data_IF_498190779593
#
_entry.id   IF_498190779593
#
_cell.length_a   1.000
_cell.length_b   1.000
_cell.length_c   1.000
_cell.angle_alpha   90.00
_cell.angle_beta   90.00
_cell.angle_gamma   90.00
#
_symmetry.space_group_name_H-M   'P 1'
#
loop_
_entity.id
_entity.type
_entity.pdbx_description
1 polymer ?
#
# COMPACT_ATOMS: atom_id res chain seq x y z
N UNK A 1 -33.40 31.62 -16.81
CA UNK A 1 -32.16 31.06 -17.09
C UNK A 1 -32.83 30.72 -18.58
N UNK A 2 -31.58 31.31 -19.64
CA UNK A 2 -32.41 31.15 -21.13
C UNK A 2 -31.82 30.03 -21.83
N UNK A 3 -32.35 28.83 -22.76
CA UNK A 3 -31.59 28.02 -22.76
C UNK A 3 -30.52 28.06 -23.76
N UNK A 4 -29.99 29.05 -24.58
CA UNK A 4 -28.61 29.34 -24.64
C UNK A 4 -27.74 29.58 -23.71
N UNK A 5 -28.07 30.08 -22.49
CA UNK A 5 -27.00 30.01 -21.40
C UNK A 5 -26.66 28.56 -20.76
N UNK A 6 -27.71 27.55 -21.04
CA UNK A 6 -27.55 26.69 -20.51
C UNK A 6 -26.50 25.70 -21.86
N UNK A 7 -26.70 25.78 -22.73
CA UNK A 7 -26.07 25.31 -23.97
C UNK A 7 -24.75 25.17 -23.83
N UNK A 8 -24.31 26.74 -23.65
CA UNK A 8 -23.27 27.76 -23.39
C UNK A 8 -22.48 26.79 -22.81
N UNK A 9 -23.30 26.44 -21.06
CA UNK A 9 -22.55 25.88 -20.20
C UNK A 9 -21.76 24.43 -20.48
N UNK A 10 -22.93 23.88 -21.18
CA UNK A 10 -22.93 22.51 -21.41
C UNK A 10 -21.61 22.35 -22.49
N UNK A 11 -21.50 23.31 -23.79
CA UNK A 11 -20.23 22.84 -24.12
C UNK A 11 -18.91 23.29 -23.55
N UNK A 12 -18.89 24.26 -22.46
CA UNK A 12 -17.88 24.96 -22.08
C UNK A 12 -17.17 23.49 -20.78
N UNK A 13 -18.52 23.21 -19.92
CA UNK A 13 -18.30 21.87 -19.66
C UNK A 13 -17.70 20.34 -20.33
N UNK A 14 -18.07 20.46 -21.55
CA UNK A 14 -17.51 19.70 -22.20
C UNK A 14 -15.69 19.89 -22.81
N UNK A 15 -15.37 20.98 -23.42
CA UNK A 15 -14.53 21.29 -23.57
C UNK A 15 -13.32 21.55 -22.32
N UNK A 16 -13.56 21.47 -21.65
CA UNK A 16 -12.65 21.17 -20.25
C UNK A 16 -12.64 19.73 -20.00
N UNK A 17 -13.42 18.71 -20.12
CA UNK A 17 -13.32 17.57 -20.10
C UNK A 17 -12.09 16.82 -21.28
N UNK A 18 -13.13 17.12 -22.23
CA UNK A 18 -11.56 16.76 -23.61
C UNK A 18 -10.00 16.82 -23.78
N UNK A 19 -10.35 18.78 -22.73
CA UNK A 19 -8.96 19.08 -22.34
C UNK A 19 -8.09 18.66 -20.91
N UNK A 20 -8.91 18.25 -20.16
CA UNK A 20 -7.90 17.28 -18.73
C UNK A 20 -8.13 15.85 -19.31
N UNK A 21 -8.72 15.26 -20.55
CA UNK A 21 -8.38 13.61 -21.10
C UNK A 21 -7.41 13.60 -22.25
N UNK A 22 -7.16 14.77 -22.70
CA UNK A 22 -6.04 14.91 -23.83
C UNK A 22 -4.89 14.51 -22.89
N UNK A 23 -4.23 12.90 -24.02
CA UNK A 23 -3.23 12.06 -23.44
C UNK A 23 -2.30 12.99 -23.40
N UNK A 24 -1.41 13.16 -22.04
CA UNK A 24 0.06 13.58 -21.87
C UNK A 24 1.37 12.36 -22.36
N UNK A 25 2.40 12.63 -22.69
CA UNK A 25 3.64 11.42 -22.70
C UNK A 25 3.66 11.70 -21.21
N UNK A 26 4.04 10.07 -20.61
CA UNK A 26 4.70 9.95 -19.55
C UNK A 26 5.72 8.97 -19.62
N UNK A 27 6.83 8.95 -19.02
CA UNK A 27 7.89 7.91 -19.13
C UNK A 27 7.35 6.66 -17.72
N UNK A 28 7.08 5.64 -18.12
CA UNK A 28 6.35 4.95 -17.38
C UNK A 28 7.56 3.14 -17.42
N UNK A 29 8.20 2.41 -16.71
CA UNK A 29 8.60 1.43 -16.31
C UNK A 29 8.00 0.38 -16.73
N UNK A 30 8.06 0.12 -18.07
CA UNK A 30 7.43 -1.38 -18.41
C UNK A 30 8.24 -2.68 -18.35
N UNK A 31 7.92 -3.97 -18.06
CA UNK A 31 8.33 -5.05 -18.51
C UNK A 31 7.79 -5.80 -19.67
N UNK A 32 9.25 -5.18 -20.44
CA UNK A 32 9.22 -6.49 -21.88
C UNK A 32 9.92 -7.50 -21.89
N UNK A 33 10.15 -8.36 -22.09
CA UNK A 33 10.86 -9.52 -22.56
C UNK A 33 11.22 -9.89 -21.17
N UNK A 34 10.53 -9.98 -19.88
CA UNK A 34 11.46 -9.97 -18.63
C UNK A 34 12.49 -9.11 -18.32
N UNK A 35 12.49 -8.01 -19.22
CA UNK A 35 13.21 -7.17 -18.43
C UNK A 35 12.68 -5.74 -18.04
N UNK A 36 12.65 -4.60 -17.24
CA UNK A 36 12.32 -3.11 -16.97
C UNK A 36 12.77 -2.67 -17.83
N UNK A 37 11.95 -2.04 -18.96
CA UNK A 37 12.60 -0.73 -19.76
C UNK A 37 11.80 0.66 -19.44
N UNK A 38 12.15 1.99 -19.51
CA UNK A 38 11.31 2.77 -19.69
C UNK A 38 10.77 3.18 -21.08
N UNK A 39 9.70 3.33 -21.48
CA UNK A 39 9.06 2.97 -22.18
C UNK A 39 8.23 4.77 -22.02
N UNK A 40 7.96 5.07 -23.59
CA UNK A 40 7.28 6.12 -23.43
C UNK A 40 5.85 6.05 -23.82
N UNK A 41 5.03 6.04 -23.17
CA UNK A 41 3.57 5.09 -23.17
C UNK A 41 2.39 6.28 -22.89
N UNK A 42 2.01 6.65 -24.29
CA UNK A 42 0.69 7.98 -24.67
C UNK A 42 -0.38 6.96 -23.55
N UNK A 43 -0.48 7.49 -22.62
CA UNK A 43 -1.77 7.22 -21.55
C UNK A 43 -2.51 7.93 -20.89
N UNK A 44 -3.68 8.13 -21.06
CA UNK A 44 -4.98 9.42 -20.37
C UNK A 44 -4.13 9.13 -18.47
N UNK A 45 -3.88 10.00 -17.91
CA UNK A 45 -3.32 9.96 -16.18
C UNK A 45 -4.61 9.53 -15.83
N UNK A 46 -5.29 8.20 -15.41
CA UNK A 46 -5.54 8.09 -14.58
C UNK A 46 -4.99 6.81 -13.38
N UNK A 47 -4.55 7.26 -12.49
CA UNK A 47 -4.42 6.39 -11.48
C UNK A 47 -4.82 4.80 -11.43
N UNK A 48 -3.82 4.04 -11.79
CA UNK A 48 -4.35 2.72 -12.22
C UNK A 48 -4.74 2.14 -10.61
N UNK A 49 -5.50 1.53 -10.28
CA UNK A 49 -5.87 0.63 -9.09
C UNK A 49 -5.04 -0.66 -9.65
N UNK A 50 -4.71 -1.38 -8.50
CA UNK A 50 -4.43 -2.58 -8.14
C UNK A 50 -4.91 -3.71 -9.32
N UNK A 51 -6.09 -3.80 -9.68
CA UNK A 51 -6.17 -4.72 -10.70
C UNK A 51 -5.58 -4.48 -12.18
N UNK A 52 -5.40 -3.02 -12.19
CA UNK A 52 -4.44 -2.37 -13.74
C UNK A 52 -3.48 -2.52 -13.78
N UNK A 53 -2.63 -2.15 -12.47
CA UNK A 53 -1.24 -2.59 -12.90
C UNK A 53 -0.54 -3.76 -12.15
N UNK A 54 -1.14 -4.33 -11.11
CA UNK A 54 -0.95 -5.84 -10.76
C UNK A 54 -0.29 -5.37 -9.61
N UNK A 55 0.14 -6.05 -8.47
CA UNK A 55 0.57 -5.87 -7.35
C UNK A 55 0.19 -7.25 -5.86
N UNK A 56 -0.07 -6.60 -4.99
CA UNK A 56 -0.52 -7.53 -3.52
C UNK A 56 -1.52 -6.60 -2.75
N UNK A 57 -2.71 -7.55 -2.82
CA UNK A 57 -3.35 -7.58 -1.23
C UNK A 57 -3.24 -7.93 -0.32
N UNK A 58 -3.35 -7.69 1.37
CA UNK A 58 -2.77 -7.85 2.44
C UNK A 58 -4.10 -7.81 3.21
N UNK A 59 -5.39 -8.98 3.34
CA UNK A 59 -5.66 -8.36 4.44
C UNK A 59 -5.86 -8.79 6.09
N UNK A 60 -5.43 -7.82 7.30
CA UNK A 60 -4.61 -8.98 8.72
C UNK A 60 -5.77 -8.59 9.71
N UNK A 61 -6.21 -9.68 9.97
CA UNK A 61 -6.25 -9.62 11.37
C UNK A 61 -5.98 -10.01 12.71
N UNK A 62 -6.91 -9.38 13.74
CA UNK A 62 -6.07 -9.45 14.78
C UNK A 62 -6.40 -11.16 15.49
N UNK A 63 -5.42 -11.73 15.32
CA UNK A 63 -5.36 -13.32 16.45
C UNK A 63 -5.61 -13.49 17.48
N UNK A 64 -6.68 -13.90 18.56
CA UNK A 64 -7.98 -14.18 19.07
C UNK A 64 -7.64 -15.75 19.80
N UNK A 65 -6.74 -15.98 18.81
CA UNK A 65 -6.27 -17.62 19.22
C UNK A 65 -5.44 -17.79 20.87
N UNK A 66 -4.65 -17.39 20.96
CA UNK A 66 -3.88 -16.58 22.20
C UNK A 66 -4.63 -15.85 23.33
N UNK A 67 -5.52 -15.60 23.07
CA UNK A 67 -6.08 -14.60 24.32
C UNK A 67 -6.95 -13.48 23.61
N UNK A 68 -7.89 -12.81 24.53
CA UNK A 68 -8.86 -11.81 24.13
C UNK A 68 -7.68 -10.64 24.31
N UNK A 69 -8.03 -9.80 23.32
CA UNK A 69 -7.16 -8.67 23.16
C UNK A 69 -8.07 -7.27 23.97
N UNK A 70 -7.94 -6.82 25.10
CA UNK A 70 -8.71 -5.52 25.54
C UNK A 70 -9.10 -4.74 25.12
N UNK A 71 -7.69 -4.12 24.34
CA UNK A 71 -7.36 -3.21 23.51
C UNK A 71 -7.46 -3.07 22.24
N UNK A 72 -8.63 -4.07 21.41
CA UNK A 72 -8.52 -4.12 20.19
C UNK A 72 -7.74 -2.86 19.03
N UNK A 73 -8.55 -1.37 19.99
CA UNK A 73 -8.29 -0.24 18.53
C UNK A 73 -6.95 -0.09 18.65
N UNK A 74 -6.49 0.41 20.01
CA UNK A 74 -4.87 0.43 20.16
C UNK A 74 -4.21 -0.35 19.71
N UNK A 75 -4.25 -1.63 19.76
CA UNK A 75 -3.36 -3.10 18.98
C UNK A 75 -3.41 -2.90 17.72
N UNK A 76 -4.42 -2.58 16.69
CA UNK A 76 -4.58 -2.33 15.15
C UNK A 76 -4.01 -0.83 14.82
N UNK A 77 -3.85 0.54 15.91
CA UNK A 77 -3.00 1.88 15.50
C UNK A 77 -1.88 1.47 15.92
N UNK A 78 -1.05 0.53 16.77
CA UNK A 78 -0.13 0.21 16.88
C UNK A 78 0.22 -0.85 15.70
N UNK A 79 -0.40 -1.40 15.40
CA UNK A 79 -0.04 -2.77 14.02
C UNK A 79 0.15 -1.81 12.73
N UNK A 80 -0.88 -0.82 12.50
CA UNK A 80 -1.00 0.04 11.31
C UNK A 80 0.03 0.53 11.33
N UNK A 81 0.82 1.67 12.33
CA UNK A 81 2.13 1.57 12.22
C UNK A 81 3.37 1.05 11.87
N UNK A 82 3.35 -0.17 12.65
CA UNK A 82 4.39 -1.13 12.47
C UNK A 82 4.33 -1.62 11.21
N UNK A 83 3.33 -1.52 10.77
CA UNK A 83 2.87 -2.56 9.16
C UNK A 83 3.80 -0.99 7.97
N UNK A 84 3.15 -0.07 8.26
CA UNK A 84 3.55 1.15 7.57
C UNK A 84 4.65 1.00 6.97
N UNK A 85 5.78 1.62 8.57
CA UNK A 85 7.44 1.34 9.11
C UNK A 85 8.06 0.38 7.86
N UNK A 86 7.29 -0.32 7.93
CA UNK A 86 7.93 -1.91 7.13
C UNK A 86 7.72 -1.90 5.35
N UNK A 87 6.39 -1.85 5.22
CA UNK A 87 6.19 -1.19 3.76
C UNK A 87 7.30 -0.32 3.14
N UNK A 88 7.34 0.66 3.86
CA UNK A 88 8.14 1.79 3.34
C UNK A 88 9.13 1.46 2.97
N UNK A 89 9.88 0.34 3.40
CA UNK A 89 11.35 -0.26 3.49
C UNK A 89 11.45 -0.92 1.56
N UNK A 90 10.23 -1.48 0.94
CA UNK A 90 10.44 -2.06 -0.28
C UNK A 90 10.27 -0.87 -1.29
N UNK A 91 10.10 0.32 -1.17
CA UNK A 91 10.36 1.33 -2.01
C UNK A 91 9.06 1.46 -3.47
N UNK A 92 8.05 0.65 -3.27
CA UNK A 92 6.64 1.28 -3.55
C UNK A 92 6.33 2.66 -3.78
N UNK A 93 5.87 2.80 -5.03
CA UNK A 93 5.58 4.01 -5.08
C UNK A 93 4.44 4.64 -4.45
N UNK A 94 3.12 3.84 -3.92
CA UNK A 94 2.03 4.53 -3.43
C UNK A 94 1.45 2.99 -2.52
N UNK A 95 1.74 2.64 -1.57
CA UNK A 95 1.23 2.04 -0.86
C UNK A 95 -0.18 2.32 0.34
N UNK A 96 -1.10 1.88 -0.03
CA UNK A 96 -2.33 1.59 1.07
C UNK A 96 -2.47 0.95 2.08
N UNK A 97 -2.20 1.58 3.26
CA UNK A 97 -2.37 0.82 4.64
C UNK A 97 -3.27 1.68 5.29
N UNK A 98 -4.74 0.93 5.57
CA UNK A 98 -5.89 1.51 6.61
C UNK A 98 -5.98 0.67 7.07
N UNK A 99 -7.20 0.79 8.59
CA UNK A 99 -8.08 0.19 8.89
C UNK A 99 -9.57 -0.32 8.08
N UNK A 100 -9.77 -1.42 8.17
CA UNK A 100 -11.23 -1.83 7.30
C UNK A 100 -12.43 -2.26 8.62
N UNK A 101 -13.06 -1.78 8.87
CA UNK A 101 -14.01 -2.14 9.80
C UNK A 101 -14.03 -2.14 11.28
N UNK A 102 -14.02 -3.08 12.15
CA UNK A 102 -12.99 -3.18 13.79
C UNK A 102 -11.97 -3.61 14.04
N UNK A 103 -11.34 -4.77 13.18
CA UNK A 103 -10.83 -5.98 13.50
C UNK A 103 -9.76 -5.74 12.25
N UNK A 104 -9.72 -5.40 11.25
CA UNK A 104 -8.76 -5.72 10.13
C UNK A 104 -7.85 -4.38 9.63
N UNK A 105 -6.97 -4.97 9.24
CA UNK A 105 -5.81 -3.70 8.36
C UNK A 105 -6.08 -4.16 7.00
N UNK A 106 -5.78 -3.33 6.17
CA UNK A 106 -5.79 -3.61 4.54
C UNK A 106 -4.93 -3.40 3.91
N UNK A 107 -3.90 -3.87 3.35
CA UNK A 107 -2.60 -3.65 2.87
C UNK A 107 -2.66 -4.07 2.10
N UNK A 108 -2.32 -2.72 0.53
CA UNK A 108 -1.94 -2.25 -0.74
C UNK A 108 -0.74 -2.10 -1.39
N UNK A 109 0.09 -3.32 -1.79
CA UNK A 109 1.05 -2.86 -2.82
C UNK A 109 1.07 -2.81 -3.89
N UNK A 110 0.93 -1.95 -4.67
CA UNK A 110 0.96 -1.62 -6.26
C UNK A 110 2.52 -1.64 -6.85
N UNK A 111 2.71 -2.72 -7.83
CA UNK A 111 3.44 -2.70 -8.57
C UNK A 111 4.81 -3.28 -7.71
N UNK A 112 4.33 -3.95 -7.21
CA UNK A 112 5.68 -4.76 -6.11
C UNK A 112 6.53 -6.46 -6.96
N UNK A 113 7.20 -6.04 -7.12
CA UNK A 113 8.16 -6.78 -7.83
C UNK A 113 8.34 -8.72 -7.12
N UNK A 114 8.19 -8.73 -6.20
CA UNK A 114 7.97 -9.73 -4.68
C UNK A 114 7.09 -9.64 -3.85
N UNK A 115 5.86 -10.56 -4.13
CA UNK A 115 5.01 -9.95 -3.25
C UNK A 115 5.58 -11.55 -2.05
N UNK A 116 5.94 -12.26 -2.47
CA UNK A 116 6.15 -13.12 -1.12
C UNK A 116 7.23 -12.91 -0.75
N UNK A 117 8.12 -12.34 -0.39
CA UNK A 117 9.29 -11.51 1.04
C UNK A 117 8.64 -10.30 1.09
N UNK A 118 7.53 -9.49 0.41
CA UNK A 118 6.64 -8.96 0.89
C UNK A 118 5.73 -9.29 1.77
N UNK A 119 5.01 -10.14 2.25
CA UNK A 119 4.17 -10.84 2.64
C UNK A 119 4.80 -11.45 3.81
N UNK A 120 5.85 -12.05 3.86
CA UNK A 120 6.76 -12.42 4.87
C UNK A 120 7.12 -11.11 5.85
N UNK A 121 7.60 -10.17 5.46
CA UNK A 121 7.85 -8.79 6.19
C UNK A 121 6.91 -8.27 6.48
N UNK A 122 5.45 -8.36 6.50
CA UNK A 122 3.90 -7.90 6.86
C UNK A 122 3.81 -9.28 8.04
N UNK A 123 4.11 -10.01 7.38
CA UNK A 123 3.18 -11.75 8.79
C UNK A 123 4.59 -11.19 9.77
N UNK A 124 5.91 -11.23 9.36
CA UNK A 124 6.81 -12.20 10.50
C UNK A 124 6.29 -10.79 11.93
N UNK A 125 6.04 -11.06 12.77
CA UNK A 125 6.16 -10.74 14.07
C UNK A 125 7.72 -10.35 14.74
N UNK A 126 7.91 -9.13 14.85
CA UNK A 126 9.38 -8.79 15.10
C UNK A 126 9.11 -8.81 16.51
N UNK A 127 8.97 -9.02 17.60
CA UNK A 127 10.29 -8.96 18.74
C UNK A 127 11.53 -8.82 18.78
N UNK A 128 11.58 -7.64 19.63
CA UNK A 128 13.20 -7.45 19.49
C UNK A 128 12.92 -7.22 21.47
N UNK A 129 13.67 -8.08 21.69
CA UNK A 129 14.33 -8.02 23.55
C UNK A 129 15.53 -7.77 23.59
N UNK A 130 16.32 -6.70 24.41
CA UNK A 130 16.97 -6.30 25.09
C UNK A 130 17.50 -7.44 26.21
N UNK A 131 18.49 -8.50 26.08
CA UNK A 131 18.59 -9.17 27.31
C UNK A 131 20.35 -8.92 27.51
N UNK A 132 20.34 -8.75 28.91
CA UNK A 132 21.49 -9.03 29.16
C UNK A 132 22.16 -9.87 29.85
N UNK A 133 23.45 -10.74 28.98
CA UNK A 133 24.10 -11.68 28.62
C UNK A 133 24.71 -11.73 30.33
N UNK A 134 24.73 -12.56 31.57
CA UNK A 134 26.03 -12.56 31.70
C UNK A 134 27.26 -13.18 31.21
N UNK A 135 28.29 -12.63 31.28
CA UNK A 135 29.96 -12.86 31.06
C UNK A 135 30.53 -13.77 31.93
N UNK A 136 29.65 -14.14 33.19
CA UNK A 136 30.48 -14.65 34.93
C UNK A 136 29.99 -16.12 34.50
N UNK A 137 29.58 -16.66 34.26
CA UNK A 137 28.75 -17.82 34.15
C UNK A 137 28.34 -17.96 35.38
N UNK A 138 28.12 -16.94 36.54
CA UNK A 138 27.88 -17.21 37.55
C UNK A 138 25.92 -18.00 38.33
N UNK A 139 25.42 -17.64 36.94
CA UNK A 139 24.25 -17.92 36.96
C UNK A 139 24.04 -19.70 36.89
N UNK A 140 25.10 -20.64 36.77
CA UNK A 140 25.38 -21.89 35.93
C UNK A 140 25.49 -22.70 37.49
N UNK A 141 25.80 -21.85 38.49
CA UNK A 141 26.22 -22.88 39.27
C UNK A 141 25.70 -23.16 40.72
N UNK A 142 24.18 -23.46 40.65
CA UNK A 142 23.31 -23.61 41.59
C UNK A 142 22.66 -25.24 41.51
#
# INVERSE_FOLDING_TARGET
MTLKSRLALIALLILGSIWALYPRTTVERVKRNGAFVYDTVKRVPLKKGLDLEGGMYLALEIDESKGAVDDKKGALERALKVVRTRIDQFGVSEPVVQMAGSDRIIVELPGIDDPDRAEAVVQKSAFLEFQITDKTQALEKV
#
